data_IF_120927819884
#
_entry.id   IF_120927819884
#
_cell.length_a   1.000
_cell.length_b   1.000
_cell.length_c   1.000
_cell.angle_alpha   90.00
_cell.angle_beta   90.00
_cell.angle_gamma   90.00
#
_symmetry.space_group_name_H-M   'P 1'
#
loop_
_entity.id
_entity.type
_entity.pdbx_description
1 polymer ?
#
# COMPACT_ATOMS: atom_id res chain seq x y z
N UNK A 1 -7.03 -14.07 -19.89
CA UNK A 1 -6.94 -13.39 -20.77
C UNK A 1 -5.91 -12.78 -20.55
N UNK A 2 -5.14 -12.26 -19.33
CA UNK A 2 -3.87 -12.25 -19.51
C UNK A 2 -2.76 -13.20 -20.10
N UNK A 3 -2.92 -14.62 -20.38
CA UNK A 3 -2.68 -15.93 -21.23
C UNK A 3 -2.24 -15.72 -22.78
N UNK A 4 -3.15 -14.94 -22.89
CA UNK A 4 -3.94 -14.82 -24.45
C UNK A 4 -3.11 -12.72 -24.57
N UNK A 5 -2.49 -12.66 -23.74
CA UNK A 5 -1.93 -11.06 -23.78
C UNK A 5 -0.27 -11.28 -23.72
N UNK A 6 -0.04 -12.46 -23.48
CA UNK A 6 1.48 -12.80 -23.82
C UNK A 6 2.16 -12.83 -22.64
N UNK A 7 1.35 -12.96 -21.43
CA UNK A 7 1.85 -13.59 -20.00
C UNK A 7 1.87 -14.95 -19.79
N UNK A 8 3.57 -15.24 -19.69
CA UNK A 8 3.89 -16.79 -19.32
C UNK A 8 3.14 -17.54 -17.85
N UNK A 9 4.06 -16.60 -17.03
CA UNK A 9 3.27 -16.63 -15.59
C UNK A 9 2.07 -16.40 -14.96
N UNK A 10 1.29 -17.06 -15.35
CA UNK A 10 -0.18 -16.87 -14.62
C UNK A 10 -0.97 -18.43 -14.07
N UNK A 11 -1.09 -17.72 -12.92
CA UNK A 11 -2.03 -18.62 -11.99
C UNK A 11 -3.41 -18.57 -11.85
N UNK A 12 -4.13 -18.95 -11.24
CA UNK A 12 -5.45 -19.02 -11.09
C UNK A 12 -5.76 -20.01 -9.59
N UNK A 13 -6.10 -19.15 -8.24
CA UNK A 13 -5.89 -19.42 -7.52
C UNK A 13 -7.25 -18.59 -5.83
N UNK A 14 -7.74 -18.89 -5.47
CA UNK A 14 -8.46 -18.05 -4.01
C UNK A 14 -7.30 -17.22 -3.44
N UNK A 15 -7.56 -15.74 -3.67
CA UNK A 15 -6.70 -14.37 -3.17
C UNK A 15 -6.74 -14.14 -1.50
N UNK A 16 -7.58 -15.32 -1.47
CA UNK A 16 -8.24 -15.00 0.35
C UNK A 16 -6.76 -16.08 0.58
N UNK A 17 -6.12 -16.64 0.29
CA UNK A 17 -4.83 -17.92 1.14
C UNK A 17 -4.01 -17.10 0.64
N UNK A 18 -2.79 -17.75 1.35
CA UNK A 18 -1.49 -17.16 1.29
C UNK A 18 -0.92 -17.71 -0.22
N UNK A 19 -0.24 -16.69 -1.41
CA UNK A 19 0.32 -16.97 -2.32
C UNK A 19 1.38 -17.87 -1.92
N UNK A 20 1.43 -18.87 -3.12
CA UNK A 20 2.47 -20.16 -2.70
C UNK A 20 3.98 -18.91 -3.53
N UNK A 21 4.15 -18.21 -4.32
CA UNK A 21 5.42 -17.16 -4.88
C UNK A 21 5.62 -16.26 -3.34
N UNK A 22 7.48 -16.65 -3.06
CA UNK A 22 7.93 -15.69 -2.09
C UNK A 22 8.92 -14.84 -3.17
N UNK A 23 9.41 -14.06 -2.15
CA UNK A 23 10.74 -12.90 -2.69
C UNK A 23 9.96 -12.41 -4.09
N UNK A 24 9.32 -11.81 -4.04
CA UNK A 24 8.84 -10.70 -5.64
C UNK A 24 9.70 -9.36 -5.19
N UNK A 25 10.09 -8.77 -5.81
CA UNK A 25 10.39 -7.14 -6.32
C UNK A 25 9.31 -6.77 -6.07
N UNK A 26 7.65 -6.54 -6.85
CA UNK A 26 7.27 -5.70 -6.97
C UNK A 26 6.04 -6.12 -6.41
N UNK A 27 4.72 -6.10 -5.42
CA UNK A 27 3.66 -6.41 -5.62
C UNK A 27 2.74 -5.58 -6.32
N UNK A 28 1.68 -5.25 -7.05
CA UNK A 28 0.40 -4.73 -7.40
C UNK A 28 -0.67 -5.53 -7.36
N UNK A 29 -2.01 -5.09 -6.34
CA UNK A 29 -3.01 -5.64 -6.31
C UNK A 29 -3.75 -4.70 -6.18
N UNK A 30 -5.45 -4.88 -6.97
CA UNK A 30 -6.97 -4.90 -6.90
C UNK A 30 -7.78 -5.63 -6.71
N UNK A 31 -7.70 -6.40 -5.28
CA UNK A 31 -8.59 -6.78 -4.91
C UNK A 31 -10.06 -6.77 -4.94
N UNK A 32 -10.95 -7.39 -5.37
CA UNK A 32 -12.43 -7.26 -5.40
C UNK A 32 -12.86 -6.71 -3.69
N UNK A 33 -12.90 -5.45 -3.92
CA UNK A 33 -14.42 -4.73 -2.36
C UNK A 33 -15.44 -5.17 -1.87
N UNK A 34 -15.20 -5.81 -0.64
CA UNK A 34 -16.24 -6.10 0.19
C UNK A 34 -15.82 -6.59 1.89
N UNK A 35 -16.92 -7.09 2.09
CA UNK A 35 -17.01 -8.33 3.60
C UNK A 35 -16.53 -9.39 3.13
N UNK A 36 -15.82 -9.95 4.63
CA UNK A 36 -15.43 -10.60 4.54
C UNK A 36 -15.60 -11.27 6.35
N UNK A 37 -15.93 -13.10 6.21
CA UNK A 37 -15.33 -13.20 8.12
C UNK A 37 -13.90 -12.67 8.25
N UNK A 38 -14.32 -11.79 9.43
CA UNK A 38 -13.13 -11.36 10.14
C UNK A 38 -12.20 -12.58 10.31
N UNK A 39 -11.19 -12.38 10.11
CA UNK A 39 -9.58 -12.99 10.16
C UNK A 39 -8.75 -12.31 10.74
N UNK A 40 -7.72 -12.88 11.83
CA UNK A 40 -6.68 -12.04 12.54
C UNK A 40 -5.16 -12.21 12.33
N UNK A 41 -4.20 -11.10 11.80
CA UNK A 41 -2.78 -10.82 11.42
C UNK A 41 -2.42 -10.27 12.77
N UNK A 42 -1.35 -10.96 13.31
CA UNK A 42 -0.58 -10.12 14.36
C UNK A 42 -1.42 -9.39 15.11
N UNK A 43 -2.65 -9.39 15.52
CA UNK A 43 -3.52 -8.59 16.79
C UNK A 43 -4.11 -8.02 16.08
N UNK A 44 -4.18 -7.94 14.67
CA UNK A 44 -5.09 -6.79 13.83
C UNK A 44 -6.32 -7.70 12.85
N UNK A 45 -7.51 -7.51 13.68
CA UNK A 45 -9.43 -7.83 13.52
C UNK A 45 -9.27 -7.58 12.22
N UNK A 46 -9.01 -8.15 10.52
CA UNK A 46 -9.23 -7.46 9.06
C UNK A 46 -10.76 -7.69 8.85
N UNK A 47 -11.63 -7.42 8.70
CA UNK A 47 -12.84 -7.91 8.21
C UNK A 47 -13.30 -7.10 6.96
N UNK A 48 -12.39 -6.64 6.08
CA UNK A 48 -12.53 -6.19 4.27
C UNK A 48 -11.53 -7.38 3.78
N UNK A 49 -12.66 -7.91 2.70
CA UNK A 49 -11.97 -9.02 2.06
C UNK A 49 -10.71 -8.09 1.07
N UNK A 50 -10.51 -7.32 0.61
CA UNK A 50 -9.71 -6.09 -0.10
C UNK A 50 -8.60 -5.92 0.41
N UNK A 51 -8.48 -6.34 2.16
CA UNK A 51 -7.43 -6.05 3.46
C UNK A 51 -6.83 -7.43 3.29
N UNK A 52 -7.75 -8.58 3.52
CA UNK A 52 -7.53 -9.64 3.72
C UNK A 52 -6.64 -10.41 2.26
N UNK A 53 -6.83 -10.24 1.18
CA UNK A 53 -6.40 -10.27 0.10
C UNK A 53 -4.76 -9.47 -0.18
N UNK A 54 -5.30 -8.54 0.07
CA UNK A 54 -3.99 -7.16 -0.23
C UNK A 54 -3.09 -8.03 1.02
N UNK A 55 -2.84 -8.11 2.35
CA UNK A 55 -2.12 -8.50 3.00
C UNK A 55 -1.74 -9.93 2.46
N UNK A 56 -2.00 -11.14 2.05
CA UNK A 56 -1.81 -12.05 1.76
C UNK A 56 -0.86 -12.30 0.43
N UNK A 57 -1.50 -10.84 -0.57
CA UNK A 57 -0.52 -10.86 -1.78
C UNK A 57 0.93 -10.21 -1.29
N UNK A 58 0.80 -8.90 0.00
CA UNK A 58 1.85 -8.48 0.35
C UNK A 58 3.30 -9.81 1.15
N UNK A 59 2.62 -10.61 1.80
CA UNK A 59 3.55 -11.37 2.59
C UNK A 59 4.10 -12.36 1.16
N UNK A 60 4.28 -12.28 0.01
CA UNK A 60 4.91 -12.80 -0.92
C UNK A 60 6.11 -11.31 -1.32
N UNK A 61 6.12 -10.18 -0.87
CA UNK A 61 6.85 -9.53 -1.51
C UNK A 61 8.57 -9.49 -0.66
N UNK A 62 9.48 -8.96 -1.13
CA UNK A 62 10.62 -9.10 -0.53
C UNK A 62 10.73 -7.74 0.64
N UNK A 63 12.05 -8.03 1.91
CA UNK A 63 11.80 -7.11 2.35
C UNK A 63 11.94 -5.55 1.88
N UNK A 64 13.03 -5.72 1.00
CA UNK A 64 12.82 -4.12 0.32
C UNK A 64 12.15 -4.16 -1.09
N UNK A 65 11.23 -5.18 -0.97
CA UNK A 65 10.64 -4.83 -2.43
C UNK A 65 9.39 -3.54 -2.59
N UNK A 66 8.65 -3.26 -3.24
CA UNK A 66 7.56 -2.42 -3.25
C UNK A 66 6.57 -3.04 -3.87
N UNK A 67 5.32 -1.76 -3.48
CA UNK A 67 3.92 -2.37 -3.18
C UNK A 67 3.03 -1.18 -3.46
N UNK A 68 1.59 -1.43 -4.93
CA UNK A 68 1.07 -0.31 -4.99
C UNK A 68 -0.23 -1.40 -4.61
N UNK A 69 -1.21 -0.79 -3.92
CA UNK A 69 -2.31 -1.27 -3.44
C UNK A 69 -3.56 -0.66 -3.77
N UNK A 70 -4.43 -1.15 -4.42
CA UNK A 70 -5.85 -0.56 -4.94
C UNK A 70 -7.08 -1.09 -3.88
N UNK A 71 -7.76 0.07 -2.97
CA UNK A 71 -8.88 -0.68 -2.35
C UNK A 71 -9.90 0.22 -2.55
N UNK A 72 -11.03 -0.19 -1.58
CA UNK A 72 -12.55 0.70 -1.50
C UNK A 72 -12.43 2.08 -1.21
N UNK A 73 -12.82 2.82 -1.62
CA UNK A 73 -12.48 4.47 -0.53
C UNK A 73 -13.58 4.80 0.06
N UNK A 74 -14.33 3.62 0.71
CA UNK A 74 -14.77 3.59 1.78
C UNK A 74 -13.81 3.78 3.42
N UNK A 75 -12.68 3.57 2.95
CA UNK A 75 -11.56 3.49 3.86
C UNK A 75 -11.17 5.27 3.81
N UNK A 76 -11.68 5.81 3.90
CA UNK A 76 -11.16 7.30 3.79
C UNK A 76 -10.47 7.98 5.17
N UNK A 77 -9.47 8.92 5.20
CA UNK A 77 -8.78 9.53 6.13
C UNK A 77 -10.37 10.85 6.00
N UNK A 78 -10.68 10.89 7.45
CA UNK A 78 -11.71 12.35 7.37
C UNK A 78 -11.26 13.22 7.35
N UNK A 79 -11.99 14.61 6.85
CA UNK A 79 -11.52 15.82 6.79
C UNK A 79 -10.17 16.31 7.73
N UNK A 80 -10.42 16.26 8.73
CA UNK A 80 -9.29 16.46 9.52
C UNK A 80 -8.06 15.47 9.75
N UNK A 81 -8.20 14.76 8.64
CA UNK A 81 -6.56 13.70 8.57
C UNK A 81 -6.41 12.52 9.32
N UNK A 82 -7.33 12.41 10.06
CA UNK A 82 -7.75 11.15 11.07
C UNK A 82 -8.18 9.67 10.18
N UNK A 83 -7.97 8.63 10.67
CA UNK A 83 -8.16 7.50 10.23
C UNK A 83 -9.67 7.16 10.60
N UNK A 84 -10.70 6.79 9.77
CA UNK A 84 -11.89 6.07 9.99
C UNK A 84 -11.70 5.30 10.42
N UNK A 85 -12.72 4.52 11.45
CA UNK A 85 -12.35 3.63 12.76
C UNK A 85 -12.53 2.35 11.69
N UNK A 86 -13.08 1.83 10.59
CA UNK A 86 -13.53 1.16 10.13
C UNK A 86 -11.70 0.70 9.44
N UNK A 87 -11.55 1.09 9.46
CA UNK A 87 -9.97 1.22 8.58
C UNK A 87 -8.92 1.04 9.54
N UNK A 88 -9.13 1.42 10.61
CA UNK A 88 -8.07 1.45 11.63
C UNK A 88 -6.82 0.07 12.00
N UNK A 89 -7.67 -1.05 11.83
CA UNK A 89 -7.02 -2.05 11.78
C UNK A 89 -6.32 -3.05 10.70
N UNK A 90 -7.01 -1.90 9.44
CA UNK A 90 -5.97 -2.38 8.06
C UNK A 90 -4.46 -1.43 8.04
N UNK A 91 -4.98 -0.04 8.22
CA UNK A 91 -3.81 0.92 7.77
C UNK A 91 -3.00 0.40 9.07
N UNK A 92 -3.22 0.19 10.39
CA UNK A 92 -2.63 -0.48 11.56
C UNK A 92 -1.55 -1.47 11.70
N UNK A 93 -2.31 -2.26 10.25
CA UNK A 93 -1.61 -3.32 10.22
C UNK A 93 -0.11 -3.34 9.23
N UNK A 94 -0.78 -1.88 7.98
CA UNK A 94 0.30 -2.01 7.29
C UNK A 94 1.61 -0.92 7.95
N UNK A 95 1.01 -0.43 8.65
CA UNK A 95 2.27 0.72 9.15
C UNK A 95 2.80 0.35 10.21
N UNK A 96 2.74 -0.78 10.82
CA UNK A 96 3.30 -1.84 11.76
C UNK A 96 3.92 -2.60 11.02
N UNK A 97 4.29 -3.15 9.88
CA UNK A 97 5.01 -4.29 8.78
C UNK A 97 5.34 -3.62 7.75
N UNK A 98 5.08 -2.76 7.58
CA UNK A 98 5.49 -1.93 6.03
C UNK A 98 5.72 -0.38 6.01
N UNK A 99 7.28 0.35 5.12
CA UNK A 99 7.38 1.34 5.33
C UNK A 99 6.30 2.00 4.44
N UNK A 100 4.70 2.18 4.90
CA UNK A 100 3.71 2.82 3.77
C UNK A 100 4.01 4.31 3.86
N UNK A 101 4.23 4.61 2.26
CA UNK A 101 4.88 6.09 1.88
C UNK A 101 3.83 7.38 1.57
N UNK A 102 2.80 6.32 0.93
CA UNK A 102 1.71 7.32 0.67
C UNK A 102 0.11 6.16 0.93
N UNK A 103 -0.71 6.98 1.25
CA UNK A 103 -2.13 6.58 0.75
C UNK A 103 -2.80 7.79 0.26
N UNK A 104 -3.37 7.61 -0.89
CA UNK A 104 -3.77 8.28 -1.71
C UNK A 104 -5.33 8.37 -1.95
N UNK A 105 -6.07 9.30 -1.89
CA UNK A 105 -8.06 9.15 -1.83
C UNK A 105 -8.01 9.53 -3.29
N UNK A 106 -8.89 8.79 -4.50
CA UNK A 106 -8.89 8.93 -5.55
C UNK A 106 -10.25 8.98 -5.69
N UNK A 107 -10.84 9.87 -6.24
CA UNK A 107 -11.75 10.83 -6.29
C UNK A 107 -12.64 9.62 -7.74
N UNK A 108 -13.77 8.90 -7.28
CA UNK A 108 -14.72 7.91 -8.04
C UNK A 108 -14.99 8.27 -10.13
N UNK A 109 -15.22 10.07 -9.71
CA UNK A 109 -15.00 10.84 -11.15
C UNK A 109 -13.92 9.91 -12.47
N UNK A 110 -12.47 9.75 -11.76
CA UNK A 110 -11.82 9.18 -12.60
C UNK A 110 -11.86 7.88 -13.24
N UNK A 111 -13.13 7.00 -12.33
CA UNK A 111 -13.54 5.85 -13.23
C UNK A 111 -14.90 5.92 -13.71
N UNK A 112 -15.11 7.00 -14.00
CA UNK A 112 -16.59 6.64 -14.23
C UNK A 112 -16.58 6.28 -16.30
N UNK A 113 -15.50 6.50 -17.08
CA UNK A 113 -15.35 6.17 -17.69
C UNK A 113 -15.36 4.32 -18.18
N UNK A 114 -14.82 4.20 -16.94
CA UNK A 114 -15.06 2.40 -16.86
C UNK A 114 -16.16 1.80 -16.13
N UNK A 115 -17.35 2.64 -16.38
CA UNK A 115 -18.96 2.61 -16.04
C UNK A 115 -18.58 2.18 -14.14
N UNK A 116 -18.14 3.03 -13.17
CA UNK A 116 -18.08 3.72 -11.88
C UNK A 116 -17.97 4.07 -11.95
N UNK A 117 -18.24 5.21 -10.62
CA UNK A 117 -18.09 6.42 -10.04
C UNK A 117 -17.60 5.99 -8.35
N UNK A 118 -17.43 4.46 -8.11
CA UNK A 118 -16.75 4.08 -6.69
C UNK A 118 -15.41 4.84 -6.71
N UNK A 119 -15.39 5.72 -5.08
CA UNK A 119 -14.38 6.63 -4.87
C UNK A 119 -13.19 4.94 -4.76
N UNK A 120 -11.80 5.37 -4.64
CA UNK A 120 -10.96 4.02 -4.50
C UNK A 120 -9.84 5.01 -3.49
N UNK A 121 -8.70 4.14 -2.95
CA UNK A 121 -7.41 4.42 -2.27
C UNK A 121 -6.57 3.65 -2.84
N UNK A 122 -5.21 4.45 -3.22
CA UNK A 122 -4.09 3.73 -3.84
C UNK A 122 -2.96 3.94 -2.37
N UNK A 123 -2.77 2.87 -1.94
CA UNK A 123 -1.87 2.58 -1.00
C UNK A 123 -0.04 2.03 -1.70
N UNK A 124 1.13 3.10 -1.33
CA UNK A 124 2.12 2.91 -1.68
C UNK A 124 3.02 2.24 -0.92
N UNK A 125 3.89 1.43 -1.07
CA UNK A 125 4.57 0.83 -0.05
C UNK A 125 6.35 0.63 -0.69
N UNK A 126 7.53 1.03 0.41
CA UNK A 126 8.72 1.16 0.09
C UNK A 126 9.21 -0.11 1.44
N UNK A 127 9.45 -1.16 1.00
CA UNK A 127 9.95 -2.42 1.64
C UNK A 127 8.73 -2.73 2.90
N UNK A 128 9.43 -4.22 3.91
CA UNK A 128 9.19 -4.27 5.17
C UNK A 128 9.82 -3.18 5.79
N UNK A 129 8.51 -3.00 7.39
CA UNK A 129 9.45 -2.51 8.45
C UNK A 129 10.15 -2.82 9.75
N UNK A 130 10.81 -3.41 9.82
CA UNK A 130 11.77 -3.44 10.62
C UNK A 130 11.65 -3.03 12.22
N UNK A 131 10.94 -2.03 12.74
CA UNK A 131 10.44 -1.56 13.69
C UNK A 131 8.90 -1.69 14.11
N UNK A 132 8.32 -2.24 15.25
CA UNK A 132 7.67 -2.26 15.43
C UNK A 132 6.99 -1.33 16.09
N UNK A 133 5.56 -0.94 15.58
CA UNK A 133 5.00 -0.22 17.05
C UNK A 133 4.76 1.43 16.06
N UNK A 134 4.63 1.65 14.63
CA UNK A 134 4.51 2.86 14.28
C UNK A 134 2.67 2.68 14.04
N UNK A 135 2.52 4.24 14.67
CA UNK A 135 1.01 4.38 14.13
C UNK A 135 0.83 4.63 12.40
N UNK A 136 -0.55 4.78 12.26
CA UNK A 136 -0.60 5.63 10.82
C UNK A 136 -0.40 7.53 11.59
N UNK A 137 -0.08 8.00 10.29
CA UNK A 137 0.29 9.17 10.79
C UNK A 137 -0.87 9.96 10.68
N UNK A 138 -1.27 11.07 11.17
CA UNK A 138 -2.19 11.74 10.91
C UNK A 138 -2.01 12.76 9.32
N UNK A 139 -2.99 12.62 8.70
CA UNK A 139 -2.71 13.73 7.30
C UNK A 139 -2.66 15.21 7.39
N UNK A 140 -2.10 16.09 6.79
CA UNK A 140 -2.58 17.35 6.47
C UNK A 140 -3.67 17.07 5.83
N UNK A 141 -4.92 18.67 5.89
CA UNK A 141 -6.05 18.61 4.95
C UNK A 141 -5.28 18.41 3.19
N UNK A 142 -4.51 18.80 2.83
CA UNK A 142 -4.61 18.72 1.61
C UNK A 142 -4.06 17.19 1.10
N UNK A 143 -2.96 16.72 2.18
CA UNK A 143 -3.04 14.90 1.40
C UNK A 143 -4.24 13.99 1.76
N UNK A 144 -4.96 14.56 2.39
CA UNK A 144 -6.43 14.05 2.37
C UNK A 144 -7.79 14.03 1.61
N UNK A 145 -7.17 15.16 1.36
CA UNK A 145 -8.33 15.65 -0.06
C UNK A 145 -8.09 14.34 -1.33
N UNK A 146 -9.39 14.27 -1.77
CA UNK A 146 -9.04 12.83 -2.68
C UNK A 146 -8.48 13.66 -4.10
N UNK A 147 -8.04 12.95 -4.91
CA UNK A 147 -7.23 13.27 -6.26
C UNK A 147 -8.24 13.07 -7.20
N UNK A 148 -8.56 14.19 -8.03
CA UNK A 148 -9.71 14.19 -9.13
C UNK A 148 -9.14 14.19 -10.35
N UNK A 149 -7.72 14.57 -10.92
CA UNK A 149 -7.63 14.28 -12.29
C UNK A 149 -6.14 13.26 -12.34
N UNK A 150 -5.88 12.84 -13.50
CA UNK A 150 -4.89 11.50 -13.68
C UNK A 150 -3.32 12.28 -13.43
N UNK A 151 -3.56 13.86 -14.02
CA UNK A 151 -1.83 14.58 -13.95
C UNK A 151 -1.60 14.92 -12.86
N UNK A 152 -2.64 15.10 -11.84
CA UNK A 152 -2.45 15.45 -10.18
C UNK A 152 -2.07 13.34 -9.50
N UNK A 153 -2.62 13.19 -9.93
CA UNK A 153 -2.57 11.40 -9.41
C UNK A 153 -0.64 10.89 -9.73
N UNK A 154 -0.46 11.23 -11.29
CA UNK A 154 0.78 10.93 -11.50
C UNK A 154 2.10 11.80 -10.85
N UNK A 155 1.75 13.15 -10.93
CA UNK A 155 2.99 14.12 -10.22
C UNK A 155 2.73 13.29 -8.72
N UNK A 156 1.81 13.05 -8.13
CA UNK A 156 2.08 12.84 -6.58
C UNK A 156 2.56 11.16 -6.33
N UNK A 157 2.53 10.58 -7.31
CA UNK A 157 2.74 9.31 -7.19
C UNK A 157 4.63 9.46 -7.38
N UNK A 158 4.53 10.08 -8.48
CA UNK A 158 6.20 10.31 -8.99
C UNK A 158 6.60 10.79 -8.26
N UNK A 159 6.37 12.22 -6.98
CA UNK A 159 6.79 12.80 -6.27
C UNK A 159 7.12 12.37 -4.83
N UNK A 160 6.36 10.90 -4.63
CA UNK A 160 6.56 9.83 -3.49
C UNK A 160 7.53 9.10 -3.75
N UNK A 161 7.82 8.53 -5.02
CA UNK A 161 9.09 7.56 -5.19
C UNK A 161 10.08 8.20 -5.59
N UNK A 162 10.26 9.24 -6.36
CA UNK A 162 11.80 10.14 -5.77
C UNK A 162 11.70 10.79 -4.41
N UNK A 163 10.84 10.58 -3.45
CA UNK A 163 11.31 10.80 -2.10
C UNK A 163 11.53 9.96 -1.39
N UNK A 164 11.79 8.28 -1.58
CA UNK A 164 12.07 7.33 -1.46
C UNK A 164 12.96 6.87 -1.83
N UNK A 165 13.89 7.28 -3.35
CA UNK A 165 14.60 6.79 -3.52
C UNK A 165 15.90 7.86 -3.09
N UNK A 166 15.73 9.00 -3.17
CA UNK A 166 16.69 10.15 -1.74
C UNK A 166 16.92 9.67 -0.14
N UNK A 167 15.61 9.35 -0.09
CA UNK A 167 15.98 8.23 1.69
C UNK A 167 17.02 7.74 1.32
N UNK A 168 16.66 6.87 0.82
CA UNK A 168 17.52 4.91 0.53
C UNK A 168 18.96 5.80 0.38
N UNK A 169 19.36 6.61 -0.78
CA UNK A 169 20.41 6.86 -0.69
C UNK A 169 21.12 8.05 0.37
N UNK A 170 20.41 8.62 1.03
CA UNK A 170 21.23 9.19 2.13
C UNK A 170 21.27 8.51 3.48
N UNK A 171 20.49 7.00 4.01
CA UNK A 171 21.27 5.98 4.55
C UNK A 171 22.08 5.63 4.12
N UNK A 172 22.18 5.07 2.55
CA UNK A 172 23.76 4.08 2.36
C UNK A 172 24.83 5.37 2.32
N UNK A 173 24.72 6.62 2.28
CA UNK A 173 25.51 7.50 2.18
C UNK A 173 26.31 7.46 4.30
N UNK A 174 25.34 7.80 5.01
CA UNK A 174 25.31 7.39 6.63
C UNK A 174 26.23 6.72 6.69
N UNK A 175 25.91 5.29 6.25
CA UNK A 175 26.89 4.01 7.22
C UNK A 175 28.40 3.76 6.37
N UNK A 176 28.09 4.65 5.37
CA UNK A 176 30.11 4.77 5.10
C UNK A 176 31.00 5.65 6.09
N UNK A 177 30.42 6.51 6.64
CA UNK A 177 31.26 7.49 7.64
C UNK A 177 31.39 6.71 9.14
N UNK A 178 31.42 5.62 9.32
CA UNK A 178 31.81 5.32 10.73
C UNK A 178 32.75 4.25 11.10
N UNK A 179 33.84 5.04 10.84
CA UNK A 179 35.26 4.44 11.05
C UNK A 179 36.02 5.52 12.39
N UNK A 180 35.85 5.30 13.54
CA UNK A 180 37.00 5.68 14.39
C UNK A 180 38.23 4.51 14.02
N UNK A 181 39.42 4.90 13.96
CA UNK A 181 40.37 4.38 14.11
C UNK A 181 41.04 4.87 15.63
N UNK A 182 40.82 3.73 16.31
CA UNK A 182 41.49 3.81 18.04
C UNK A 182 42.54 3.51 17.66
N UNK A 183 44.05 4.04 17.83
CA UNK A 183 45.08 3.47 18.75
C UNK A 183 44.93 3.09 19.66
#
# INVERSE_FOLDING_TARGET
NLRRQGFKNVTSQDGTQPFADKDVDVVVTNPPFGSATPNEYDGYKISSLEGQMAINALESMKDDGRAAIIIGGKTEYAKNGSLNPKDKAFLGYLYSHYNVEDVINVDGSLYAKQGTTYPTRIILINGRRLDENVFPPVKSKARAEAVKDYDELYKRISDDILRGERMDSSIKEGEGNARPELD
#
